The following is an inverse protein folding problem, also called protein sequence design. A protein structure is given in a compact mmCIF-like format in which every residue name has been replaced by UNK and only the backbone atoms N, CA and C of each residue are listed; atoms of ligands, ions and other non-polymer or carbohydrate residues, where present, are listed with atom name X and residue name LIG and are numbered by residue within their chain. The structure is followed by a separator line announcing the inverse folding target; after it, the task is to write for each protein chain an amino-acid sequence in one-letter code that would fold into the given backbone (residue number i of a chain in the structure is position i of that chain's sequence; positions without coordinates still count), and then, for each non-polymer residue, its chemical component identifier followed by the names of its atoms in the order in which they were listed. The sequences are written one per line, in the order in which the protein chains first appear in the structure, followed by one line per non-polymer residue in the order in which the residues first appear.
data_IF_620244149035
#
_entry.id   IF_620244149035
#
_cell.length_a   1.000
_cell.length_b   1.000
_cell.length_c   1.000
_cell.angle_alpha   90.00
_cell.angle_beta   90.00
_cell.angle_gamma   90.00
#
_symmetry.space_group_name_H-M   'P 1'
#
loop_
_entity.id
_entity.type
_entity.pdbx_description
1 polymer ?
#
# COMPACT_ATOMS: atom_id res chain seq x y z
N UNK A 1 23.22 -11.78 -75.73
CA UNK A 1 23.59 -12.98 -74.65
C UNK A 1 22.89 -12.03 -73.71
N UNK A 2 21.83 -12.30 -73.10
CA UNK A 2 20.71 -11.24 -72.41
C UNK A 2 20.00 -12.03 -71.45
N UNK A 3 20.04 -13.37 -71.54
CA UNK A 3 19.05 -14.71 -70.93
C UNK A 3 19.17 -15.35 -69.92
N UNK A 4 20.35 -15.42 -69.49
CA UNK A 4 21.16 -16.43 -68.58
C UNK A 4 21.55 -15.72 -67.02
N UNK A 5 22.48 -13.87 -67.29
CA UNK A 5 22.43 -13.30 -66.76
C UNK A 5 21.63 -12.45 -65.92
N UNK A 6 20.05 -12.40 -66.45
CA UNK A 6 19.07 -11.89 -65.86
C UNK A 6 18.82 -13.13 -65.21
N UNK A 7 18.96 -14.25 -65.06
CA UNK A 7 18.54 -15.29 -64.07
C UNK A 7 19.18 -15.55 -62.76
N UNK A 8 20.45 -15.08 -63.02
CA UNK A 8 21.86 -15.13 -61.60
C UNK A 8 21.17 -14.15 -61.24
N UNK A 9 21.05 -12.76 -61.67
CA UNK A 9 20.44 -11.74 -60.92
C UNK A 9 19.26 -11.69 -60.03
N UNK A 10 18.43 -12.86 -60.79
CA UNK A 10 17.10 -12.57 -59.94
C UNK A 10 17.23 -13.74 -58.76
N UNK A 11 18.48 -15.09 -58.80
CA UNK A 11 17.96 -16.44 -58.23
C UNK A 11 19.30 -15.51 -56.90
N UNK A 12 20.18 -14.86 -56.92
CA UNK A 12 20.75 -14.18 -55.94
C UNK A 12 20.28 -13.14 -54.84
N UNK A 13 18.73 -12.08 -55.63
CA UNK A 13 18.13 -11.38 -55.18
C UNK A 13 17.00 -11.78 -54.63
N UNK A 14 16.84 -13.14 -54.46
CA UNK A 14 15.97 -13.90 -54.18
C UNK A 14 16.62 -14.90 -52.68
N UNK A 15 17.51 -14.97 -53.01
CA UNK A 15 18.49 -15.72 -51.84
C UNK A 15 18.47 -14.57 -50.96
N UNK A 16 19.77 -13.48 -51.46
CA UNK A 16 19.94 -12.49 -50.42
C UNK A 16 18.61 -11.44 -49.24
N UNK A 17 17.49 -11.90 -49.83
CA UNK A 17 16.60 -11.38 -49.44
C UNK A 17 15.65 -12.14 -48.22
N UNK A 18 16.01 -13.61 -49.01
CA UNK A 18 15.24 -14.78 -47.60
C UNK A 18 16.23 -14.52 -46.58
N UNK A 19 17.85 -14.34 -46.81
CA UNK A 19 18.67 -14.49 -45.44
C UNK A 19 18.61 -13.19 -44.51
N UNK A 20 18.22 -12.07 -45.18
CA UNK A 20 17.80 -10.73 -44.36
C UNK A 20 16.61 -11.03 -43.56
N UNK A 21 15.10 -12.02 -44.07
CA UNK A 21 14.14 -12.26 -43.63
C UNK A 21 14.33 -12.94 -41.90
N UNK A 22 15.39 -14.42 -42.00
CA UNK A 22 15.90 -14.63 -40.62
C UNK A 22 16.22 -13.91 -39.59
N UNK A 23 16.51 -12.55 -39.42
CA UNK A 23 16.85 -11.46 -38.86
C UNK A 23 15.75 -10.81 -37.72
N UNK A 24 14.71 -11.35 -38.14
CA UNK A 24 13.76 -11.09 -36.90
C UNK A 24 14.39 -11.55 -35.76
N UNK A 25 14.78 -10.65 -34.76
CA UNK A 25 14.98 -10.60 -33.76
C UNK A 25 13.65 -11.63 -32.63
N UNK A 26 14.39 -12.54 -32.53
CA UNK A 26 13.77 -13.74 -31.63
C UNK A 26 13.14 -13.16 -30.44
N UNK A 27 12.15 -12.87 -29.99
CA UNK A 27 10.96 -12.51 -28.88
C UNK A 27 11.51 -12.66 -27.52
N UNK A 28 12.27 -14.11 -28.13
CA UNK A 28 12.84 -14.67 -26.52
C UNK A 28 14.21 -14.47 -26.25
N UNK A 29 14.96 -13.28 -26.38
CA UNK A 29 16.13 -12.49 -26.23
C UNK A 29 16.04 -12.21 -25.01
N UNK A 30 16.47 -12.83 -23.56
CA UNK A 30 16.35 -12.29 -22.49
C UNK A 30 17.22 -11.36 -22.33
N UNK A 31 16.88 -9.78 -21.85
CA UNK A 31 17.46 -8.91 -21.73
C UNK A 31 18.57 -9.34 -20.90
N UNK A 32 20.14 -8.44 -21.18
CA UNK A 32 21.16 -8.44 -20.18
C UNK A 32 21.08 -7.81 -18.91
N UNK A 33 21.23 -8.46 -17.78
CA UNK A 33 21.37 -7.91 -16.17
C UNK A 33 22.29 -6.55 -16.53
N UNK A 34 21.34 -5.33 -16.04
CA UNK A 34 22.38 -4.39 -15.70
C UNK A 34 23.45 -4.12 -14.77
N UNK A 35 25.01 -3.71 -15.29
CA UNK A 35 25.88 -4.57 -14.11
C UNK A 35 26.13 -3.23 -12.82
N UNK A 36 25.38 -2.12 -13.69
CA UNK A 36 25.13 -1.17 -12.68
C UNK A 36 24.23 -1.33 -11.29
N UNK A 37 23.21 -2.50 -11.55
CA UNK A 37 22.18 -1.88 -10.34
C UNK A 37 22.92 -3.11 -9.49
N UNK A 38 22.18 -2.52 -7.85
CA UNK A 38 22.57 -3.47 -6.66
C UNK A 38 22.15 -4.66 -6.90
N UNK A 39 21.60 -4.99 -7.50
CA UNK A 39 20.86 -6.17 -7.77
C UNK A 39 21.18 -7.07 -8.81
N UNK A 40 22.55 -6.65 -9.62
CA UNK A 40 22.87 -7.44 -10.97
C UNK A 40 23.62 -9.13 -10.26
N UNK A 41 23.36 -9.03 -9.67
CA UNK A 41 24.70 -10.59 -8.50
C UNK A 41 23.63 -11.44 -8.62
N UNK A 42 21.91 -10.85 -7.92
CA UNK A 42 21.19 -11.56 -7.12
C UNK A 42 20.36 -11.87 -8.72
N UNK A 43 19.89 -11.67 -9.45
CA UNK A 43 19.47 -11.06 -10.66
C UNK A 43 20.18 -12.13 -11.80
N UNK A 44 21.57 -12.20 -12.16
CA UNK A 44 22.30 -12.90 -12.49
C UNK A 44 22.20 -14.13 -11.70
N UNK A 45 22.30 -14.54 -10.46
CA UNK A 45 22.04 -15.93 -10.03
C UNK A 45 20.72 -16.61 -10.25
N UNK A 46 19.51 -15.74 -10.32
CA UNK A 46 18.66 -16.45 -10.06
C UNK A 46 18.27 -16.83 -11.30
N UNK A 47 18.92 -16.15 -12.72
CA UNK A 47 18.85 -16.28 -13.91
C UNK A 47 19.31 -17.67 -14.47
N UNK A 48 20.33 -18.42 -13.74
CA UNK A 48 21.26 -19.19 -13.46
C UNK A 48 20.23 -20.67 -12.57
N UNK A 49 20.23 -20.30 -12.08
CA UNK A 49 18.97 -21.45 -10.93
C UNK A 49 17.76 -21.43 -12.22
N UNK A 50 17.17 -22.28 -12.49
CA UNK A 50 16.34 -23.07 -12.74
C UNK A 50 15.73 -23.61 -12.12
N UNK A 51 14.49 -22.51 -11.08
CA UNK A 51 13.62 -22.94 -10.04
C UNK A 51 12.61 -24.39 -10.20
N UNK A 52 12.37 -24.81 -9.85
CA UNK A 52 11.36 -26.15 -10.33
C UNK A 52 9.58 -25.60 -10.59
N UNK A 53 9.89 -25.90 -11.63
CA UNK A 53 8.69 -25.60 -12.93
C UNK A 53 7.36 -25.98 -12.36
N UNK A 54 6.59 -25.29 -11.47
CA UNK A 54 5.34 -26.38 -10.95
C UNK A 54 4.59 -26.72 -12.38
N UNK A 55 4.24 -27.52 -12.29
CA UNK A 55 3.70 -28.63 -12.67
C UNK A 55 1.89 -28.08 -12.77
N UNK A 56 0.82 -28.14 -13.90
CA UNK A 56 -0.49 -27.78 -14.00
C UNK A 56 -1.35 -28.87 -12.93
N UNK A 57 -0.15 -30.23 -12.67
CA UNK A 57 -0.67 -31.31 -11.67
C UNK A 57 -0.73 -30.49 -10.29
N UNK A 58 0.37 -29.44 -10.00
CA UNK A 58 0.45 -28.88 -8.68
C UNK A 58 -0.39 -28.06 -8.56
N UNK A 59 -1.85 -27.88 -9.15
CA UNK A 59 -2.62 -26.96 -8.75
C UNK A 59 -3.79 -27.66 -7.82
N UNK A 60 -3.65 -26.83 -6.72
CA UNK A 60 -4.70 -28.01 -5.46
C UNK A 60 -5.86 -28.08 -6.16
N UNK A 61 -6.56 -29.09 -5.77
CA UNK A 61 -8.17 -29.59 -6.17
C UNK A 61 -9.19 -28.22 -5.48
N UNK A 62 -9.99 -27.96 -6.69
CA UNK A 62 -11.23 -27.31 -6.13
C UNK A 62 -11.75 -27.80 -4.88
N UNK A 63 -11.53 -26.72 -3.88
CA UNK A 63 -12.56 -27.14 -1.94
C UNK A 63 -13.82 -27.77 -2.45
N UNK A 64 -14.29 -28.42 -2.18
CA UNK A 64 -15.91 -29.79 -1.77
C UNK A 64 -16.50 -28.74 -0.83
N UNK A 65 -15.65 -28.09 -0.03
CA UNK A 65 -16.60 -27.56 1.53
C UNK A 65 -17.22 -26.46 1.10
N UNK A 66 -17.49 -25.39 -0.02
CA UNK A 66 -17.55 -24.50 -0.33
C UNK A 66 -19.15 -24.63 -0.12
N UNK A 67 -19.77 -23.60 0.82
CA UNK A 67 -21.03 -23.45 0.85
C UNK A 67 -22.09 -23.50 -0.16
N UNK A 68 -23.20 -24.21 -0.12
CA UNK A 68 -24.40 -24.24 -0.93
C UNK A 68 -24.68 -22.74 -1.26
N UNK A 69 -25.58 -22.35 -1.89
CA UNK A 69 -26.59 -21.03 -1.92
C UNK A 69 -27.33 -20.85 -0.87
N UNK A 70 -28.10 -22.09 -0.75
CA UNK A 70 -29.12 -22.27 0.48
C UNK A 70 -28.60 -22.20 1.34
N UNK A 71 -27.28 -22.41 2.42
CA UNK A 71 -26.52 -22.52 3.25
C UNK A 71 -26.39 -20.64 3.31
N UNK A 72 -25.83 -20.17 2.26
CA UNK A 72 -25.39 -18.88 2.53
C UNK A 72 -26.51 -17.98 2.61
N UNK A 73 -27.87 -17.99 2.22
CA UNK A 73 -29.13 -17.54 2.29
C UNK A 73 -29.36 -17.87 4.03
N UNK A 74 -29.48 -19.11 4.93
CA UNK A 74 -29.96 -19.36 5.64
C UNK A 74 -29.00 -17.92 6.54
N UNK A 75 -27.67 -18.53 6.47
CA UNK A 75 -26.51 -17.50 7.38
C UNK A 75 -26.68 -16.11 7.27
N UNK A 76 -27.33 -15.50 5.73
CA UNK A 76 -27.63 -14.06 5.85
C UNK A 76 -28.86 -14.44 6.78
N UNK A 77 -29.81 -14.54 6.90
CA UNK A 77 -31.18 -14.58 7.41
C UNK A 77 -30.72 -14.37 8.80
N UNK A 78 -30.18 -15.51 9.40
CA UNK A 78 -29.85 -15.48 10.94
C UNK A 78 -28.98 -13.96 11.11
N UNK A 79 -28.03 -13.40 10.08
CA UNK A 79 -27.06 -12.31 10.63
C UNK A 79 -27.87 -11.41 10.68
N UNK A 80 -29.04 -10.90 9.61
CA UNK A 80 -30.46 -9.83 9.77
C UNK A 80 -31.02 -10.16 11.30
N UNK A 81 -31.19 -11.12 11.16
CA UNK A 81 -32.10 -11.37 12.96
C UNK A 81 -31.37 -10.87 13.92
N UNK A 82 -29.89 -11.29 13.82
CA UNK A 82 -28.94 -10.95 14.87
C UNK A 82 -29.03 -9.42 15.13
N UNK A 83 -28.75 -8.84 13.65
CA UNK A 83 -28.64 -7.46 13.74
C UNK A 83 -29.92 -6.77 14.33
N UNK A 84 -31.07 -7.16 13.91
CA UNK A 84 -31.95 -6.39 14.67
C UNK A 84 -32.07 -6.94 15.62
N UNK A 85 -32.19 -7.76 16.42
CA UNK A 85 -31.82 -8.13 17.78
C UNK A 85 -30.89 -7.28 18.58
N UNK A 86 -29.70 -6.53 18.33
CA UNK A 86 -28.79 -5.40 18.41
C UNK A 86 -28.84 -4.45 18.63
N UNK A 87 -29.63 -4.46 17.29
CA UNK A 87 -30.53 -2.70 17.22
C UNK A 87 -31.47 -2.43 18.46
N UNK A 88 -32.26 -3.59 18.56
CA UNK A 88 -33.06 -3.16 19.71
C UNK A 88 -33.09 -2.97 20.93
N UNK A 89 -31.44 -3.93 21.67
CA UNK A 89 -30.89 -4.07 22.54
C UNK A 89 -29.92 -2.97 22.90
N UNK A 90 -29.50 -2.37 21.93
CA UNK A 90 -28.57 -1.07 21.69
C UNK A 90 -29.60 0.42 21.50
N UNK A 91 -30.85 0.12 21.81
CA UNK A 91 -31.63 1.46 21.17
C UNK A 91 -31.40 2.15 22.63
N UNK A 92 -31.31 3.57 22.16
CA UNK A 92 -31.75 4.76 23.12
C UNK A 92 -32.51 4.09 24.36
N UNK A 93 -32.46 4.95 25.50
CA UNK A 93 -32.98 4.50 26.26
C UNK A 93 -32.50 2.70 27.09
N UNK A 94 -32.16 1.96 26.65
CA UNK A 94 -31.81 0.43 27.29
C UNK A 94 -31.14 0.50 28.03
N UNK A 95 -30.10 1.41 28.25
CA UNK A 95 -28.83 1.23 28.87
C UNK A 95 -28.88 2.64 30.20
N UNK A 96 -28.71 2.17 31.15
CA UNK A 96 -29.05 3.16 32.24
C UNK A 96 -27.39 3.79 32.53
N UNK A 97 -26.59 4.76 32.51
CA UNK A 97 -26.07 5.28 33.23
C UNK A 97 -25.71 5.67 34.89
N UNK A 98 -25.62 4.58 35.82
CA UNK A 98 -25.74 4.58 36.63
C UNK A 98 -24.57 5.06 37.20
N UNK A 99 -24.47 5.44 38.64
CA UNK A 99 -23.47 5.77 39.53
C UNK A 99 -22.32 6.76 39.03
N UNK A 100 -22.82 7.69 37.95
CA UNK A 100 -21.85 8.72 36.79
C UNK A 100 -21.33 9.24 37.75
N UNK A 101 -22.25 10.22 39.32
CA UNK A 101 -21.82 10.94 40.57
C UNK A 101 -20.70 10.44 41.13
N UNK A 102 -20.92 9.04 41.93
CA UNK A 102 -19.58 8.59 42.09
C UNK A 102 -18.73 8.31 41.90
N UNK A 103 -18.89 8.10 40.62
CA UNK A 103 -17.47 7.76 39.57
C UNK A 103 -17.09 9.25 39.55
N UNK A 104 -17.95 10.22 39.32
CA UNK A 104 -17.27 11.20 39.36
C UNK A 104 -16.76 12.08 40.45
N UNK A 105 -17.12 11.42 41.58
CA UNK A 105 -16.50 12.04 43.14
C UNK A 105 -15.30 11.42 42.97
N UNK A 106 -15.40 10.06 42.81
CA UNK A 106 -14.21 8.84 43.16
C UNK A 106 -12.93 9.67 42.19
N UNK A 107 -13.13 10.12 41.03
CA UNK A 107 -11.73 10.50 39.99
C UNK A 107 -11.18 11.96 40.24
N UNK A 108 -12.53 12.58 40.86
CA UNK A 108 -11.72 13.89 41.65
C UNK A 108 -11.16 13.83 43.13
N UNK A 109 -11.51 12.91 43.80
CA UNK A 109 -10.22 12.16 45.19
C UNK A 109 -9.30 11.59 44.58
N UNK A 110 -9.08 11.43 43.69
CA UNK A 110 -8.02 10.41 43.08
C UNK A 110 -6.95 11.25 41.78
N UNK A 111 -7.66 12.15 42.00
CA UNK A 111 -7.01 13.47 40.58
C UNK A 111 -6.25 14.30 42.50
N UNK A 112 -4.96 14.10 42.47
CA UNK A 112 -4.00 15.07 43.48
C UNK A 112 -3.71 16.12 42.36
N UNK A 113 -4.52 17.22 41.77
CA UNK A 113 -3.47 18.35 41.19
C UNK A 113 -2.64 18.84 41.95
N UNK A 114 -1.05 18.95 40.90
CA UNK A 114 -0.72 19.78 41.73
C UNK A 114 -0.66 21.02 42.11
N UNK A 115 0.18 21.18 43.60
CA UNK A 115 -0.21 22.68 43.83
C UNK A 115 -0.65 24.07 42.89
N UNK A 116 -1.45 24.04 42.73
CA UNK A 116 -1.48 25.79 42.16
C UNK A 116 -0.42 26.46 42.79
N UNK A 117 0.67 26.52 42.95
CA UNK A 117 1.48 27.20 43.22
C UNK A 117 1.44 28.50 41.64
N UNK A 118 1.51 29.63 42.88
CA UNK A 118 1.29 31.22 42.08
C UNK A 118 2.22 31.26 41.12
N UNK A 119 2.11 31.46 39.85
CA UNK A 119 3.06 31.98 38.59
C UNK A 119 4.25 32.48 39.51
N UNK A 120 5.96 31.90 39.67
CA UNK A 120 7.00 32.67 40.29
C UNK A 120 7.46 33.71 39.34
N UNK A 121 8.11 34.20 39.77
CA UNK A 121 8.93 35.44 38.71
C UNK A 121 9.44 35.07 37.31
N UNK A 122 9.74 33.80 37.56
CA UNK A 122 10.74 32.97 36.27
C UNK A 122 9.52 32.65 35.55
N UNK A 123 8.70 31.89 36.06
CA UNK A 123 7.42 32.16 35.17
C UNK A 123 6.34 32.42 34.45
N UNK A 124 6.51 34.02 34.72
CA UNK A 124 6.17 35.31 34.29
C UNK A 124 7.30 35.61 32.83
N UNK A 125 8.62 35.83 33.40
CA UNK A 125 9.91 36.07 32.46
C UNK A 125 9.42 34.80 31.28
N UNK A 126 9.33 33.39 31.42
CA UNK A 126 9.16 32.43 30.69
C UNK A 126 8.13 33.00 29.78
N UNK A 127 7.04 33.01 29.90
CA UNK A 127 5.66 33.03 29.48
C UNK A 127 5.87 35.02 28.56
N UNK A 128 6.24 35.76 29.36
CA UNK A 128 7.00 37.10 28.07
C UNK A 128 7.86 36.77 27.33
N UNK A 129 8.76 35.93 27.36
CA UNK A 129 9.99 35.70 26.14
C UNK A 129 8.95 34.59 25.14
N UNK A 130 8.10 33.62 26.01
CA UNK A 130 6.95 33.05 25.13
C UNK A 130 6.36 33.76 23.81
N UNK A 131 5.88 34.98 24.47
CA UNK A 131 4.59 36.10 23.39
C UNK A 131 5.71 37.03 22.93
N UNK A 132 6.96 37.19 23.46
CA UNK A 132 7.65 37.65 22.70
C UNK A 132 8.60 36.94 21.27
N UNK A 133 8.53 35.94 21.60
CA UNK A 133 9.04 34.62 20.43
C UNK A 133 7.73 34.39 19.44
N UNK A 134 6.67 34.48 19.85
CA UNK A 134 5.07 34.39 19.23
C UNK A 134 5.75 35.76 17.98
N UNK A 135 5.07 36.91 18.90
CA UNK A 135 5.31 38.35 18.09
C UNK A 135 6.21 38.15 17.16
N UNK A 136 7.71 37.62 17.38
CA UNK A 136 8.69 37.58 16.57
C UNK A 136 8.44 37.06 14.88
N UNK A 137 7.78 35.86 15.21
CA UNK A 137 7.71 34.30 14.09
C UNK A 137 6.22 34.88 13.24
N UNK A 138 5.42 36.23 13.79
CA UNK A 138 4.06 36.74 13.19
C UNK A 138 5.09 38.33 12.70
N UNK A 139 5.64 38.67 12.89
CA UNK A 139 6.02 39.86 12.19
C UNK A 139 6.51 39.52 10.77
N UNK A 140 5.85 40.22 9.55
CA UNK A 140 5.91 39.85 8.57
C UNK A 140 7.75 40.08 7.93
N UNK A 141 7.91 39.24 6.63
CA UNK A 141 9.67 39.76 6.32
C UNK A 141 9.38 40.80 5.64
N UNK A 142 10.56 41.69 5.70
CA UNK A 142 10.97 42.94 5.63
C UNK A 142 10.76 43.39 3.79
N UNK A 143 9.63 43.98 3.63
CA UNK A 143 9.17 44.25 2.55
C UNK A 143 10.18 45.06 1.29
N UNK A 144 11.26 45.18 1.19
CA UNK A 144 12.20 46.00 0.51
C UNK A 144 13.45 45.01 -0.49
N UNK A 145 12.93 44.85 -1.55
CA UNK A 145 14.26 44.02 -2.39
C UNK A 145 15.24 45.21 -2.12
N UNK A 146 16.25 43.80 -2.02
CA UNK A 146 17.51 44.96 -2.28
C UNK A 146 18.20 45.14 -3.37
#
# INVERSE_FOLDING_TARGET
MNGETRKIVRIGLIVGLAAGASACASPFTTSQVDPSSPVAAAATAAAKEKGPRRKFSDIPAIPKDVPTAAQIRATVARQQADAAALEKATAPSTWELKDTDVYAAKARREVKPPALIAPTEADRADTEAFARAARGRASAPPSQPQ
#
